data_IF_816264403788
#
_entry.id   IF_816264403788
#
_cell.length_a   1.000
_cell.length_b   1.000
_cell.length_c   1.000
_cell.angle_alpha   90.00
_cell.angle_beta   90.00
_cell.angle_gamma   90.00
#
_symmetry.space_group_name_H-M   'P 1'
#
loop_
_entity.id
_entity.type
_entity.pdbx_description
1 polymer ?
2 non-polymer ?
3 non-polymer ?
4 water ?
#
# COMPACT_ATOMS: atom_id res chain seq x y z
N UNK A 1 -8.22 -6.86 12.16
CA UNK A 1 -7.06 -6.85 11.20
C UNK A 1 -5.73 -7.12 11.93
N UNK A 2 -4.81 -7.85 11.29
CA UNK A 2 -3.44 -8.15 11.85
C UNK A 2 -3.64 -8.84 13.18
N UNK A 3 -4.08 -10.05 13.14
CA UNK A 3 -4.54 -10.79 14.34
C UNK A 3 -3.62 -10.81 15.51
N UNK A 4 -2.40 -11.21 15.32
CA UNK A 4 -1.50 -11.33 16.41
C UNK A 4 -1.25 -9.96 17.02
N UNK A 5 -0.95 -8.95 16.19
CA UNK A 5 -0.68 -7.65 16.73
C UNK A 5 -1.88 -7.10 17.49
N UNK A 6 -3.04 -7.20 16.87
CA UNK A 6 -4.25 -6.67 17.47
C UNK A 6 -4.44 -7.31 18.85
N UNK A 7 -4.30 -8.61 18.96
CA UNK A 7 -4.55 -9.28 20.24
C UNK A 7 -3.55 -8.79 21.29
N UNK A 8 -2.30 -8.63 20.91
CA UNK A 8 -1.26 -8.23 21.82
C UNK A 8 -1.45 -6.81 22.21
N UNK A 9 -1.78 -5.90 21.27
CA UNK A 9 -2.04 -4.53 21.68
C UNK A 9 -3.23 -4.38 22.58
N UNK A 10 -4.28 -5.11 22.27
CA UNK A 10 -5.50 -5.07 23.08
C UNK A 10 -5.21 -5.61 24.44
N UNK A 11 -4.43 -6.69 24.53
CA UNK A 11 -4.11 -7.23 25.84
C UNK A 11 -3.25 -6.29 26.68
N UNK A 12 -2.29 -5.63 26.02
CA UNK A 12 -1.37 -4.71 26.70
C UNK A 12 -2.14 -3.58 27.30
N UNK A 13 -3.10 -3.06 26.52
CA UNK A 13 -3.95 -1.98 26.98
C UNK A 13 -4.92 -2.45 28.06
N UNK A 14 -5.55 -3.57 27.78
CA UNK A 14 -6.49 -4.13 28.75
C UNK A 14 -5.87 -4.47 30.08
N UNK A 15 -4.58 -4.76 30.14
CA UNK A 15 -3.91 -5.09 31.40
C UNK A 15 -3.95 -3.92 32.34
N UNK A 16 -4.14 -2.74 31.82
CA UNK A 16 -4.07 -1.52 32.61
C UNK A 16 -5.40 -1.10 33.12
N UNK A 17 -6.43 -1.76 32.66
CA UNK A 17 -7.79 -1.33 32.89
C UNK A 17 -8.32 -1.75 34.26
N UNK A 18 -9.13 -0.85 34.87
CA UNK A 18 -9.80 -1.14 36.14
C UNK A 18 -8.88 -1.35 37.32
N UNK A 19 -7.74 -0.68 37.30
CA UNK A 19 -6.72 -0.78 38.35
C UNK A 19 -6.37 0.60 38.90
N UNK A 20 -7.11 1.65 38.53
CA UNK A 20 -6.82 2.99 39.00
C UNK A 20 -5.54 3.50 38.38
N UNK A 21 -4.82 4.32 39.11
CA UNK A 21 -3.59 4.90 38.59
C UNK A 21 -2.50 3.89 38.46
N UNK A 22 -1.65 4.10 37.45
CA UNK A 22 -0.54 3.22 37.19
C UNK A 22 0.74 3.97 37.47
N UNK A 23 1.79 3.19 37.70
CA UNK A 23 3.09 3.75 37.98
C UNK A 23 3.94 3.91 36.72
N UNK A 24 5.04 4.64 36.83
CA UNK A 24 5.92 4.84 35.72
C UNK A 24 6.41 3.51 35.23
N UNK A 25 6.69 2.57 36.13
CA UNK A 25 7.24 1.30 35.65
C UNK A 25 6.18 0.50 34.95
N UNK A 26 4.93 0.73 35.33
CA UNK A 26 3.80 0.05 34.72
C UNK A 26 3.69 0.57 33.28
N UNK A 27 3.80 1.87 33.13
CA UNK A 27 3.73 2.48 31.79
C UNK A 27 4.92 1.94 30.98
N UNK A 28 6.13 1.96 31.54
CA UNK A 28 7.30 1.52 30.77
C UNK A 28 7.12 0.09 30.33
N UNK A 29 6.60 -0.73 31.20
CA UNK A 29 6.34 -2.13 30.89
C UNK A 29 5.37 -2.28 29.77
N UNK A 30 4.31 -1.51 29.85
CA UNK A 30 3.31 -1.56 28.82
C UNK A 30 3.92 -1.15 27.46
N UNK A 31 4.73 -0.11 27.47
CA UNK A 31 5.43 0.30 26.26
C UNK A 31 6.38 -0.75 25.73
N UNK A 32 7.08 -1.43 26.59
CA UNK A 32 7.97 -2.49 26.15
C UNK A 32 7.13 -3.60 25.54
N UNK A 33 5.97 -3.90 26.09
CA UNK A 33 5.13 -4.88 25.54
C UNK A 33 4.61 -4.48 24.16
N UNK A 34 4.21 -3.23 24.01
CA UNK A 34 3.78 -2.77 22.71
C UNK A 34 4.93 -2.89 21.71
N UNK A 35 6.12 -2.45 22.12
CA UNK A 35 7.27 -2.56 21.22
C UNK A 35 7.52 -3.99 20.75
N UNK A 36 7.47 -4.94 21.68
CA UNK A 36 7.69 -6.34 21.34
C UNK A 36 6.59 -6.81 20.41
N UNK A 37 5.37 -6.37 20.64
CA UNK A 37 4.29 -6.80 19.82
C UNK A 37 4.50 -6.27 18.36
N UNK A 38 4.92 -5.04 18.22
CA UNK A 38 5.19 -4.48 16.90
C UNK A 38 6.32 -5.28 16.22
N UNK A 39 7.44 -5.48 16.97
CA UNK A 39 8.59 -6.22 16.47
C UNK A 39 8.12 -7.56 15.95
N UNK A 40 7.32 -8.27 16.73
CA UNK A 40 6.88 -9.60 16.37
C UNK A 40 5.94 -9.58 15.18
N UNK A 41 5.32 -8.44 14.90
CA UNK A 41 4.46 -8.27 13.76
C UNK A 41 5.25 -7.81 12.51
N UNK A 42 6.58 -7.89 12.58
CA UNK A 42 7.46 -7.54 11.47
C UNK A 42 7.42 -6.05 11.13
N UNK A 43 7.11 -5.26 12.13
CA UNK A 43 7.28 -3.83 11.93
C UNK A 43 8.74 -3.55 11.97
N UNK A 44 9.18 -2.66 11.10
CA UNK A 44 10.56 -2.27 11.01
C UNK A 44 11.02 -1.78 12.39
N UNK A 45 12.23 -2.18 12.78
CA UNK A 45 12.75 -1.85 14.06
C UNK A 45 12.68 -0.40 14.45
N UNK A 46 13.05 0.47 13.53
CA UNK A 46 13.05 1.90 13.81
C UNK A 46 11.64 2.44 13.93
N UNK A 47 10.76 1.90 13.10
CA UNK A 47 9.36 2.28 13.19
C UNK A 47 8.80 1.93 14.54
N UNK A 48 9.09 0.71 15.01
CA UNK A 48 8.57 0.26 16.30
C UNK A 48 9.11 1.12 17.44
N UNK A 49 10.37 1.43 17.41
CA UNK A 49 10.96 2.27 18.41
C UNK A 49 10.34 3.64 18.39
N UNK A 50 10.18 4.23 17.21
CA UNK A 50 9.56 5.53 17.13
C UNK A 50 8.12 5.55 17.58
N UNK A 51 7.43 4.49 17.30
CA UNK A 51 6.02 4.36 17.66
C UNK A 51 5.88 4.42 19.15
N UNK A 52 6.71 3.66 19.87
CA UNK A 52 6.63 3.56 21.31
C UNK A 52 7.03 4.89 21.98
N UNK A 53 8.00 5.55 21.38
CA UNK A 53 8.42 6.86 21.90
C UNK A 53 7.28 7.86 21.68
N UNK A 54 6.59 7.80 20.55
CA UNK A 54 5.50 8.66 20.30
C UNK A 54 4.41 8.47 21.33
N UNK A 55 4.04 7.22 21.54
CA UNK A 55 3.03 6.90 22.53
C UNK A 55 3.42 7.40 23.87
N UNK A 56 4.68 7.20 24.24
CA UNK A 56 5.20 7.62 25.55
C UNK A 56 4.99 9.13 25.73
N UNK A 57 5.45 9.87 24.73
CA UNK A 57 5.41 11.32 24.80
C UNK A 57 3.99 11.83 24.84
N UNK A 58 3.15 11.23 24.00
CA UNK A 58 1.76 11.67 23.91
C UNK A 58 1.00 11.35 25.20
N UNK A 59 1.19 10.16 25.71
CA UNK A 59 0.57 9.73 26.94
C UNK A 59 0.97 10.57 28.12
N UNK A 60 2.27 10.85 28.22
CA UNK A 60 2.71 11.73 29.28
C UNK A 60 2.18 13.16 29.10
N UNK A 61 1.98 13.60 27.86
CA UNK A 61 1.41 14.90 27.57
C UNK A 61 -0.02 14.95 28.03
N UNK A 62 -0.71 13.80 28.00
CA UNK A 62 -2.10 13.64 28.47
C UNK A 62 -2.15 13.27 29.94
N UNK A 63 -1.03 13.41 30.65
CA UNK A 63 -1.00 13.15 32.11
C UNK A 63 -1.42 11.74 32.49
N UNK A 64 -0.93 10.75 31.74
CA UNK A 64 -1.28 9.38 31.98
C UNK A 64 -1.04 8.88 33.39
N UNK A 65 -0.01 9.36 34.05
CA UNK A 65 0.30 8.88 35.40
C UNK A 65 -0.61 9.43 36.46
N UNK A 66 -1.34 10.47 36.11
CA UNK A 66 -2.35 11.04 37.05
C UNK A 66 -3.68 10.44 36.75
N UNK A 67 -3.91 9.89 35.59
CA UNK A 67 -5.22 9.41 35.18
C UNK A 67 -5.75 8.30 36.03
N UNK A 68 -7.05 8.43 36.33
CA UNK A 68 -7.78 7.39 36.99
C UNK A 68 -8.18 6.27 36.04
N UNK A 69 -8.06 6.49 34.71
CA UNK A 69 -8.39 5.49 33.68
C UNK A 69 -7.26 5.52 32.61
N UNK A 70 -6.07 5.13 33.03
CA UNK A 70 -4.92 5.21 32.16
C UNK A 70 -5.06 4.32 30.92
N UNK A 71 -5.78 3.23 31.01
CA UNK A 71 -5.91 2.39 29.82
C UNK A 71 -6.57 3.16 28.71
N UNK A 72 -7.52 4.00 29.03
CA UNK A 72 -8.18 4.76 27.97
C UNK A 72 -7.30 5.81 27.31
N UNK A 73 -6.43 6.39 28.12
CA UNK A 73 -5.48 7.32 27.63
C UNK A 73 -4.47 6.56 26.70
N UNK A 74 -4.02 5.40 27.13
CA UNK A 74 -3.15 4.61 26.27
C UNK A 74 -3.86 4.25 24.98
N UNK A 75 -5.10 3.78 25.10
CA UNK A 75 -5.84 3.37 23.91
C UNK A 75 -5.88 4.52 22.92
N UNK A 76 -6.23 5.70 23.36
CA UNK A 76 -6.34 6.86 22.48
C UNK A 76 -5.03 7.14 21.81
N UNK A 77 -3.98 7.04 22.58
CA UNK A 77 -2.68 7.40 22.10
C UNK A 77 -2.18 6.40 21.05
N UNK A 78 -2.41 5.12 21.34
CA UNK A 78 -2.03 4.10 20.43
C UNK A 78 -2.85 4.18 19.14
N UNK A 79 -4.15 4.49 19.23
CA UNK A 79 -4.95 4.69 18.06
C UNK A 79 -4.33 5.76 17.17
N UNK A 80 -4.00 6.91 17.75
CA UNK A 80 -3.40 7.99 16.99
C UNK A 80 -2.09 7.59 16.35
N UNK A 81 -1.25 6.91 17.12
CA UNK A 81 0.04 6.52 16.61
C UNK A 81 -0.12 5.52 15.45
N UNK A 82 -1.07 4.60 15.55
CA UNK A 82 -1.39 3.67 14.50
C UNK A 82 -1.84 4.44 13.27
N UNK A 83 -2.84 5.25 13.43
CA UNK A 83 -3.34 5.99 12.29
C UNK A 83 -2.23 6.84 11.62
N UNK A 84 -1.32 7.44 12.38
CA UNK A 84 -0.18 8.15 11.80
C UNK A 84 0.78 7.16 11.11
N UNK A 85 1.06 6.05 11.70
CA UNK A 85 2.00 5.12 11.09
C UNK A 85 1.44 4.68 9.74
N UNK A 86 0.12 4.49 9.66
CA UNK A 86 -0.57 4.00 8.51
C UNK A 86 -0.77 5.02 7.41
N UNK A 87 -0.51 6.28 7.67
CA UNK A 87 -0.61 7.33 6.73
C UNK A 87 -1.25 8.57 7.14
N UNK A 88 -1.86 8.61 8.30
CA UNK A 88 -2.39 9.81 8.81
C UNK A 88 -3.78 10.04 8.41
N UNK A 89 -3.98 10.27 7.16
CA UNK A 89 -5.25 10.69 6.54
C UNK A 89 -5.32 9.93 5.16
N UNK A 90 -6.52 9.52 4.77
CA UNK A 90 -6.77 8.90 3.48
C UNK A 90 -6.28 9.77 2.34
N UNK A 91 -5.55 9.19 1.40
CA UNK A 91 -4.97 9.86 0.25
C UNK A 91 -5.26 9.09 -1.04
N UNK A 92 -5.54 9.81 -2.14
CA UNK A 92 -5.70 9.17 -3.47
C UNK A 92 -4.95 9.93 -4.49
N UNK A 93 -4.60 9.25 -5.60
CA UNK A 93 -3.92 9.97 -6.66
C UNK A 93 -4.81 11.08 -7.29
N UNK A 94 -4.16 12.11 -7.85
CA UNK A 94 -4.80 13.24 -8.44
C UNK A 94 -5.13 12.89 -9.89
N UNK A 95 -6.35 13.20 -10.23
CA UNK A 95 -6.86 12.91 -11.54
C UNK A 95 -6.92 14.18 -12.37
N UNK A 96 -6.32 14.17 -13.53
CA UNK A 96 -6.29 15.32 -14.37
C UNK A 96 -7.12 14.89 -15.59
N UNK A 97 -7.08 15.67 -16.63
CA UNK A 97 -8.02 15.34 -17.70
C UNK A 97 -7.71 14.04 -18.40
N UNK A 98 -6.44 13.87 -18.57
CA UNK A 98 -5.83 12.59 -18.99
C UNK A 98 -4.74 12.11 -18.01
N UNK A 99 -4.66 10.83 -17.84
CA UNK A 99 -3.82 10.22 -16.84
C UNK A 99 -3.27 8.93 -17.40
N UNK A 100 -2.02 8.66 -17.18
CA UNK A 100 -1.40 7.41 -17.55
C UNK A 100 -0.60 6.97 -16.38
N UNK A 101 -0.98 5.83 -15.83
CA UNK A 101 -0.36 5.28 -14.63
C UNK A 101 0.26 3.95 -14.92
N UNK A 102 1.37 3.66 -14.28
CA UNK A 102 1.88 2.31 -14.25
C UNK A 102 1.44 1.60 -12.99
N UNK A 103 1.20 0.31 -13.13
CA UNK A 103 1.23 -0.58 -11.99
C UNK A 103 2.48 -1.42 -12.15
N UNK A 104 3.25 -1.48 -11.07
CA UNK A 104 4.49 -2.24 -11.00
C UNK A 104 4.43 -3.14 -9.80
N UNK A 105 5.26 -4.17 -9.82
CA UNK A 105 5.29 -5.09 -8.70
C UNK A 105 5.73 -6.45 -9.17
N UNK A 106 5.96 -7.28 -8.17
CA UNK A 106 6.34 -8.69 -8.42
C UNK A 106 5.16 -9.53 -8.84
N UNK A 107 5.47 -10.57 -9.56
CA UNK A 107 4.51 -11.57 -9.88
C UNK A 107 4.24 -12.19 -8.44
N UNK A 108 3.00 -12.27 -8.09
CA UNK A 108 2.62 -12.64 -6.77
C UNK A 108 2.02 -11.53 -5.90
N UNK A 109 2.23 -10.33 -6.34
CA UNK A 109 1.72 -9.17 -5.65
C UNK A 109 0.21 -9.01 -5.88
N UNK A 110 -0.35 -9.64 -6.91
CA UNK A 110 -1.68 -9.32 -7.30
C UNK A 110 -1.79 -8.13 -8.21
N UNK A 111 -0.68 -7.67 -8.77
CA UNK A 111 -0.66 -6.53 -9.64
C UNK A 111 -1.69 -6.54 -10.76
N UNK A 112 -1.76 -7.66 -11.49
CA UNK A 112 -2.60 -7.69 -12.66
C UNK A 112 -4.07 -7.59 -12.27
N UNK A 113 -4.47 -8.39 -11.27
CA UNK A 113 -5.86 -8.24 -10.77
C UNK A 113 -6.13 -6.87 -10.24
N UNK A 114 -5.15 -6.30 -9.54
CA UNK A 114 -5.32 -4.94 -9.02
C UNK A 114 -5.55 -3.96 -10.16
N UNK A 115 -4.82 -4.11 -11.25
CA UNK A 115 -5.01 -3.19 -12.37
C UNK A 115 -6.46 -3.20 -12.81
N UNK A 116 -7.02 -4.35 -12.96
CA UNK A 116 -8.42 -4.47 -13.39
C UNK A 116 -9.39 -3.93 -12.36
N UNK A 117 -9.15 -4.19 -11.08
CA UNK A 117 -9.99 -3.65 -10.00
C UNK A 117 -9.92 -2.14 -9.99
N UNK A 118 -8.71 -1.60 -10.17
CA UNK A 118 -8.54 -0.19 -10.19
C UNK A 118 -9.34 0.40 -11.37
N UNK A 119 -9.27 -0.24 -12.54
CA UNK A 119 -10.01 0.26 -13.69
C UNK A 119 -11.50 0.25 -13.35
N UNK A 120 -12.00 -0.79 -12.74
CA UNK A 120 -13.41 -0.81 -12.38
C UNK A 120 -13.77 0.25 -11.39
N UNK A 121 -12.94 0.45 -10.40
CA UNK A 121 -13.17 1.53 -9.43
C UNK A 121 -13.31 2.88 -10.10
N UNK A 122 -12.38 3.21 -10.99
CA UNK A 122 -12.42 4.51 -11.62
C UNK A 122 -13.54 4.60 -12.66
N UNK A 123 -13.88 3.48 -13.30
CA UNK A 123 -15.03 3.50 -14.24
C UNK A 123 -16.27 3.87 -13.42
N UNK A 124 -16.38 3.33 -12.22
CA UNK A 124 -17.54 3.65 -11.36
C UNK A 124 -17.59 5.09 -10.98
N UNK A 125 -16.50 5.81 -11.04
CA UNK A 125 -16.39 7.24 -10.76
C UNK A 125 -16.45 8.08 -11.96
N UNK A 126 -16.77 7.51 -13.11
CA UNK A 126 -16.92 8.31 -14.29
C UNK A 126 -15.74 8.44 -15.19
N UNK A 127 -14.63 7.74 -14.90
CA UNK A 127 -13.53 7.73 -15.84
C UNK A 127 -13.79 6.73 -16.94
N UNK A 128 -12.98 6.81 -17.97
CA UNK A 128 -13.02 5.91 -19.10
C UNK A 128 -11.65 5.24 -19.19
N UNK A 129 -11.45 4.18 -18.43
CA UNK A 129 -10.13 3.59 -18.36
C UNK A 129 -9.80 2.68 -19.54
N UNK A 130 -8.49 2.54 -19.72
CA UNK A 130 -7.88 1.60 -20.66
C UNK A 130 -6.87 0.81 -19.90
N UNK A 131 -6.97 -0.49 -19.93
CA UNK A 131 -5.92 -1.38 -19.41
C UNK A 131 -4.93 -1.68 -20.51
N UNK A 132 -3.63 -1.65 -20.16
CA UNK A 132 -2.60 -2.00 -21.10
C UNK A 132 -1.82 -3.15 -20.51
N UNK A 133 -1.82 -4.28 -21.19
CA UNK A 133 -1.07 -5.46 -20.77
C UNK A 133 0.32 -5.37 -21.41
N UNK A 134 1.26 -4.88 -20.61
CA UNK A 134 2.55 -4.45 -21.13
C UNK A 134 3.67 -5.41 -21.02
N UNK A 135 3.42 -6.66 -20.72
CA UNK A 135 4.47 -7.71 -20.65
C UNK A 135 4.81 -8.08 -22.09
N UNK A 136 5.98 -7.70 -22.58
CA UNK A 136 6.39 -7.99 -23.92
C UNK A 136 7.03 -9.36 -24.08
N UNK A 137 7.04 -10.16 -23.03
CA UNK A 137 7.65 -11.49 -23.09
C UNK A 137 6.63 -12.58 -22.88
N UNK A 138 5.56 -12.33 -22.11
CA UNK A 138 4.70 -13.40 -21.66
C UNK A 138 3.26 -13.25 -22.08
N UNK A 139 2.87 -13.92 -23.16
CA UNK A 139 1.51 -13.85 -23.62
C UNK A 139 0.50 -14.22 -22.53
N UNK A 140 0.82 -15.15 -21.64
CA UNK A 140 -0.17 -15.52 -20.67
C UNK A 140 -0.48 -14.40 -19.71
N UNK A 141 0.45 -13.55 -19.45
CA UNK A 141 0.21 -12.38 -18.56
C UNK A 141 -0.74 -11.40 -19.22
N UNK A 142 -0.60 -11.29 -20.54
CA UNK A 142 -1.43 -10.38 -21.30
C UNK A 142 -2.84 -10.95 -21.37
N UNK A 143 -2.96 -12.24 -21.60
CA UNK A 143 -4.26 -12.93 -21.65
C UNK A 143 -4.99 -12.80 -20.34
N UNK A 144 -4.25 -12.90 -19.22
CA UNK A 144 -4.87 -12.73 -17.94
C UNK A 144 -5.61 -11.41 -17.82
N UNK A 145 -4.92 -10.34 -18.23
CA UNK A 145 -5.53 -9.02 -18.20
C UNK A 145 -6.64 -8.88 -19.20
N UNK A 146 -6.50 -9.44 -20.39
CA UNK A 146 -7.59 -9.43 -21.33
C UNK A 146 -8.86 -9.98 -20.75
N UNK A 147 -8.75 -11.11 -20.07
CA UNK A 147 -9.92 -11.77 -19.46
C UNK A 147 -10.49 -10.91 -18.35
N UNK A 148 -9.62 -10.29 -17.53
CA UNK A 148 -10.14 -9.45 -16.50
C UNK A 148 -10.84 -8.23 -17.04
N UNK A 149 -10.29 -7.66 -18.10
CA UNK A 149 -10.96 -6.52 -18.73
C UNK A 149 -12.34 -6.85 -19.21
N UNK A 150 -12.46 -8.04 -19.77
CA UNK A 150 -13.76 -8.50 -20.23
C UNK A 150 -14.67 -8.63 -19.06
N UNK A 151 -14.17 -9.08 -17.93
CA UNK A 151 -15.01 -9.28 -16.74
C UNK A 151 -15.46 -7.95 -16.23
N UNK A 152 -14.65 -6.93 -16.15
CA UNK A 152 -14.99 -5.63 -15.60
C UNK A 152 -15.54 -4.65 -16.62
N UNK A 153 -15.57 -5.05 -17.89
CA UNK A 153 -16.09 -4.17 -18.93
C UNK A 153 -15.18 -3.01 -19.26
N UNK A 154 -13.86 -3.26 -19.25
CA UNK A 154 -12.88 -2.23 -19.55
C UNK A 154 -12.01 -2.72 -20.68
N UNK A 155 -11.74 -1.92 -21.68
CA UNK A 155 -10.94 -2.37 -22.80
C UNK A 155 -9.50 -2.61 -22.41
N UNK A 156 -8.87 -3.53 -23.13
CA UNK A 156 -7.49 -3.92 -22.89
C UNK A 156 -6.72 -3.90 -24.18
N UNK A 157 -5.64 -3.11 -24.19
CA UNK A 157 -4.65 -3.18 -25.25
C UNK A 157 -3.56 -4.11 -24.80
N UNK A 158 -3.28 -5.13 -25.61
CA UNK A 158 -2.20 -6.05 -25.37
C UNK A 158 -1.02 -5.69 -26.19
N UNK A 159 0.15 -5.50 -25.58
CA UNK A 159 1.35 -5.29 -26.34
C UNK A 159 1.69 -6.60 -27.09
N UNK A 160 2.50 -6.42 -28.13
CA UNK A 160 3.02 -7.54 -28.87
C UNK A 160 4.32 -7.99 -28.30
N UNK A 161 4.63 -9.26 -28.58
CA UNK A 161 5.89 -9.78 -28.17
C UNK A 161 7.03 -8.91 -28.70
N UNK A 162 7.96 -8.51 -27.82
CA UNK A 162 9.10 -7.73 -28.18
C UNK A 162 8.78 -6.31 -28.65
N UNK A 163 7.58 -5.82 -28.44
CA UNK A 163 7.22 -4.51 -28.93
C UNK A 163 8.03 -3.45 -28.25
N UNK A 164 8.50 -2.47 -29.03
CA UNK A 164 9.29 -1.39 -28.48
C UNK A 164 8.40 -0.48 -27.63
N UNK A 165 9.00 0.22 -26.67
CA UNK A 165 8.25 1.21 -25.92
C UNK A 165 7.64 2.27 -26.81
N UNK A 166 8.34 2.71 -27.82
CA UNK A 166 7.80 3.68 -28.74
C UNK A 166 6.59 3.16 -29.49
N UNK A 167 6.60 1.92 -29.92
CA UNK A 167 5.45 1.37 -30.57
C UNK A 167 4.28 1.23 -29.60
N UNK A 168 4.56 0.77 -28.39
CA UNK A 168 3.52 0.70 -27.37
C UNK A 168 2.88 2.07 -27.20
N UNK A 169 3.72 3.11 -27.06
CA UNK A 169 3.20 4.45 -26.89
C UNK A 169 2.26 4.84 -28.01
N UNK A 170 2.71 4.70 -29.23
CA UNK A 170 1.88 5.01 -30.38
C UNK A 170 0.54 4.26 -30.34
N UNK A 171 0.55 2.96 -30.10
CA UNK A 171 -0.68 2.21 -30.13
C UNK A 171 -1.60 2.57 -29.00
N UNK A 172 -1.03 2.81 -27.81
CA UNK A 172 -1.81 3.29 -26.72
C UNK A 172 -2.45 4.62 -27.00
N UNK A 173 -1.66 5.55 -27.53
CA UNK A 173 -2.20 6.83 -27.88
C UNK A 173 -3.38 6.79 -28.86
N UNK A 174 -3.20 5.95 -29.87
CA UNK A 174 -4.21 5.79 -30.87
C UNK A 174 -5.50 5.28 -30.32
N UNK A 175 -5.37 4.20 -29.55
CA UNK A 175 -6.54 3.59 -28.95
C UNK A 175 -7.24 4.55 -27.99
N UNK A 176 -6.45 5.24 -27.19
CA UNK A 176 -7.03 6.18 -26.26
C UNK A 176 -7.79 7.27 -26.99
N UNK A 177 -7.25 7.75 -28.10
CA UNK A 177 -7.97 8.77 -28.87
C UNK A 177 -9.25 8.21 -29.46
N UNK A 178 -9.19 7.05 -30.07
CA UNK A 178 -10.37 6.47 -30.72
C UNK A 178 -11.45 6.16 -29.73
N UNK A 179 -11.09 5.81 -28.53
CA UNK A 179 -12.00 5.36 -27.52
C UNK A 179 -12.25 6.34 -26.41
N UNK A 180 -11.71 7.54 -26.54
CA UNK A 180 -11.90 8.59 -25.51
C UNK A 180 -11.49 8.10 -24.15
N UNK A 181 -10.38 7.38 -24.08
CA UNK A 181 -9.90 6.90 -22.79
C UNK A 181 -9.23 8.01 -22.02
N UNK A 182 -9.50 8.15 -20.73
CA UNK A 182 -8.90 9.19 -19.94
C UNK A 182 -8.12 8.72 -18.76
N UNK A 183 -8.01 7.42 -18.58
CA UNK A 183 -7.23 6.85 -17.50
C UNK A 183 -6.59 5.62 -18.06
N UNK A 184 -5.30 5.63 -18.29
CA UNK A 184 -4.61 4.51 -18.91
C UNK A 184 -3.81 3.84 -17.83
N UNK A 185 -4.09 2.54 -17.60
CA UNK A 185 -3.49 1.80 -16.52
C UNK A 185 -2.61 0.70 -17.13
N UNK A 186 -1.31 0.90 -17.01
CA UNK A 186 -0.33 0.03 -17.66
C UNK A 186 0.16 -1.01 -16.69
N UNK A 187 -0.26 -2.27 -16.92
CA UNK A 187 0.18 -3.41 -16.13
C UNK A 187 1.50 -3.88 -16.67
N UNK A 188 2.59 -3.49 -16.00
CA UNK A 188 3.94 -3.79 -16.43
C UNK A 188 4.28 -5.21 -16.09
N UNK A 189 5.42 -5.68 -16.53
CA UNK A 189 5.85 -7.06 -16.35
C UNK A 189 6.04 -7.39 -14.88
N UNK A 190 5.43 -8.52 -14.52
CA UNK A 190 5.57 -9.13 -13.22
C UNK A 190 6.54 -10.32 -13.25
N UNK A 191 7.53 -10.29 -12.39
CA UNK A 191 8.45 -11.37 -12.28
C UNK A 191 8.61 -11.76 -10.83
N UNK A 192 9.16 -12.95 -10.57
CA UNK A 192 9.28 -13.43 -9.20
C UNK A 192 10.29 -12.67 -8.38
N UNK A 193 11.28 -12.14 -9.02
CA UNK A 193 12.26 -11.37 -8.28
C UNK A 193 12.75 -10.22 -9.15
N UNK A 194 13.28 -9.24 -8.48
CA UNK A 194 13.92 -8.09 -9.10
C UNK A 194 15.25 -8.43 -9.67
N UNK A 195 15.48 -8.05 -10.91
CA UNK A 195 16.77 -8.16 -11.54
C UNK A 195 17.00 -7.03 -12.50
N UNK A 196 18.19 -6.84 -13.03
CA UNK A 196 18.51 -5.64 -13.74
C UNK A 196 17.74 -5.53 -15.05
N UNK A 197 17.53 -6.60 -15.81
CA UNK A 197 16.81 -6.51 -17.07
C UNK A 197 15.40 -5.99 -16.86
N UNK A 198 14.73 -6.48 -15.83
CA UNK A 198 13.38 -5.99 -15.48
C UNK A 198 13.43 -4.59 -15.21
N UNK A 199 14.29 -4.16 -14.30
CA UNK A 199 14.33 -2.75 -13.89
C UNK A 199 14.58 -1.87 -15.09
N UNK A 200 15.58 -2.24 -15.88
CA UNK A 200 15.96 -1.42 -17.01
C UNK A 200 14.82 -1.27 -18.01
N UNK A 201 14.09 -2.35 -18.23
CA UNK A 201 12.97 -2.24 -19.15
C UNK A 201 11.87 -1.37 -18.57
N UNK A 202 11.55 -1.52 -17.27
CA UNK A 202 10.57 -0.64 -16.65
C UNK A 202 10.98 0.80 -16.72
N UNK A 203 12.23 1.12 -16.39
CA UNK A 203 12.72 2.46 -16.40
C UNK A 203 12.59 3.04 -17.81
N UNK A 204 12.92 2.27 -18.80
CA UNK A 204 12.81 2.74 -20.15
C UNK A 204 11.37 3.00 -20.56
N UNK A 205 10.49 2.06 -20.23
CA UNK A 205 9.05 2.25 -20.52
C UNK A 205 8.57 3.54 -19.87
N UNK A 206 9.03 3.78 -18.65
CA UNK A 206 8.64 4.98 -17.94
C UNK A 206 9.14 6.23 -18.63
N UNK A 207 10.37 6.24 -19.13
CA UNK A 207 10.87 7.38 -19.86
C UNK A 207 10.01 7.70 -21.09
N UNK A 208 9.59 6.63 -21.78
CA UNK A 208 8.87 6.81 -23.02
C UNK A 208 7.41 7.14 -22.79
N UNK A 209 6.75 6.51 -21.83
CA UNK A 209 5.33 6.78 -21.63
C UNK A 209 5.05 7.91 -20.71
N UNK A 210 6.00 8.25 -19.85
CA UNK A 210 5.82 9.37 -18.92
C UNK A 210 4.64 9.26 -18.00
N UNK A 211 4.47 8.17 -17.30
CA UNK A 211 3.31 8.04 -16.39
C UNK A 211 3.32 9.15 -15.34
N UNK A 212 2.14 9.58 -14.97
CA UNK A 212 1.91 10.56 -13.92
C UNK A 212 1.88 9.96 -12.55
N UNK A 213 1.62 8.66 -12.46
CA UNK A 213 1.66 7.91 -11.24
C UNK A 213 2.31 6.55 -11.57
N UNK A 214 3.03 6.04 -10.58
CA UNK A 214 3.57 4.68 -10.64
C UNK A 214 3.18 4.02 -9.34
N UNK A 215 2.21 3.11 -9.43
CA UNK A 215 1.67 2.47 -8.26
C UNK A 215 2.34 1.13 -8.11
N UNK A 216 2.95 0.89 -6.96
CA UNK A 216 3.65 -0.32 -6.64
C UNK A 216 2.73 -1.18 -5.81
N UNK A 217 2.39 -2.34 -6.35
CA UNK A 217 1.51 -3.28 -5.74
C UNK A 217 2.37 -4.26 -4.94
N UNK A 218 2.04 -4.43 -3.68
CA UNK A 218 2.80 -5.26 -2.74
C UNK A 218 1.88 -6.20 -2.00
N UNK A 219 2.29 -7.44 -1.93
CA UNK A 219 1.61 -8.42 -1.12
C UNK A 219 1.98 -8.14 0.32
N UNK A 220 1.01 -7.69 1.10
CA UNK A 220 1.30 -7.33 2.50
C UNK A 220 1.84 -8.48 3.28
N UNK A 221 1.45 -9.68 2.93
CA UNK A 221 1.87 -10.94 3.63
C UNK A 221 3.37 -11.14 3.56
N UNK A 222 4.10 -10.42 2.69
CA UNK A 222 5.56 -10.51 2.65
C UNK A 222 6.26 -9.66 3.73
N UNK A 223 5.49 -8.90 4.49
CA UNK A 223 6.12 -8.21 5.60
C UNK A 223 7.13 -7.13 5.20
N UNK A 224 8.21 -7.01 5.98
CA UNK A 224 9.32 -6.11 5.66
C UNK A 224 9.95 -6.27 4.30
N UNK A 225 9.94 -7.47 3.76
CA UNK A 225 10.46 -7.69 2.43
C UNK A 225 9.75 -6.77 1.45
N UNK A 226 8.47 -6.52 1.69
CA UNK A 226 7.75 -5.62 0.77
C UNK A 226 8.33 -4.26 0.68
N UNK A 227 8.84 -3.78 1.81
CA UNK A 227 9.36 -2.47 1.82
C UNK A 227 10.74 -2.43 1.22
N UNK A 228 11.42 -3.57 1.24
CA UNK A 228 12.68 -3.74 0.57
C UNK A 228 12.45 -3.62 -0.96
N UNK A 229 11.50 -4.42 -1.39
CA UNK A 229 11.03 -4.39 -2.77
C UNK A 229 10.65 -2.95 -3.14
N UNK A 230 9.93 -2.26 -2.27
CA UNK A 230 9.54 -0.92 -2.58
C UNK A 230 10.69 0.00 -2.77
N UNK A 231 11.71 -0.13 -1.92
CA UNK A 231 12.85 0.75 -2.04
C UNK A 231 13.57 0.46 -3.38
N UNK A 232 13.66 -0.78 -3.78
CA UNK A 232 14.33 -1.14 -5.01
C UNK A 232 13.55 -0.59 -6.21
N UNK A 233 12.25 -0.78 -6.25
CA UNK A 233 11.45 -0.20 -7.30
C UNK A 233 11.57 1.35 -7.31
N UNK A 234 11.56 1.97 -6.14
CA UNK A 234 11.67 3.41 -6.14
C UNK A 234 12.99 3.91 -6.66
N UNK A 235 14.06 3.23 -6.27
CA UNK A 235 15.38 3.70 -6.69
C UNK A 235 15.59 3.49 -8.16
N UNK A 236 15.15 2.36 -8.67
CA UNK A 236 15.47 2.01 -10.04
C UNK A 236 14.44 2.40 -11.09
N UNK A 237 13.22 2.65 -10.67
CA UNK A 237 12.13 3.02 -11.53
C UNK A 237 11.50 4.32 -11.09
N UNK A 238 11.15 4.41 -9.81
CA UNK A 238 10.52 5.55 -9.23
C UNK A 238 9.05 5.33 -9.09
N UNK A 239 8.58 5.20 -7.87
CA UNK A 239 7.16 4.98 -7.59
C UNK A 239 6.54 6.17 -6.82
N UNK A 240 5.27 6.35 -7.04
CA UNK A 240 4.56 7.43 -6.44
C UNK A 240 3.58 7.01 -5.35
N UNK A 241 3.18 5.78 -5.27
CA UNK A 241 2.26 5.34 -4.27
C UNK A 241 2.17 3.82 -4.26
N UNK A 242 1.56 3.32 -3.22
CA UNK A 242 1.47 1.89 -2.97
C UNK A 242 0.05 1.40 -3.00
N UNK A 243 -0.07 0.12 -3.34
CA UNK A 243 -1.29 -0.63 -3.18
C UNK A 243 -0.91 -1.88 -2.40
N UNK A 244 -1.56 -2.12 -1.27
CA UNK A 244 -1.28 -3.30 -0.50
C UNK A 244 -2.36 -4.35 -0.72
N UNK A 245 -1.98 -5.50 -1.17
CA UNK A 245 -2.86 -6.57 -1.37
C UNK A 245 -2.76 -7.60 -0.26
N UNK A 246 -3.75 -8.50 -0.22
CA UNK A 246 -3.77 -9.63 0.71
C UNK A 246 -3.73 -9.16 2.15
N UNK A 247 -4.29 -8.00 2.44
CA UNK A 247 -4.29 -7.53 3.83
C UNK A 247 -5.09 -8.44 4.75
N UNK A 248 -6.10 -9.07 4.21
CA UNK A 248 -6.90 -9.98 5.01
C UNK A 248 -6.18 -11.27 5.41
N UNK A 249 -5.09 -11.64 4.75
CA UNK A 249 -4.26 -12.79 5.07
C UNK A 249 -3.08 -12.46 5.93
N UNK A 250 -2.89 -11.16 6.17
CA UNK A 250 -1.77 -10.71 6.98
C UNK A 250 -2.19 -10.55 8.47
N UNK A 251 -1.65 -11.47 9.30
CA UNK A 251 -1.92 -11.47 10.76
C UNK A 251 -1.06 -10.44 11.53
N UNK A 252 -0.11 -9.82 10.81
CA UNK A 252 1.01 -9.10 11.37
C UNK A 252 0.87 -7.67 11.10
N UNK A 253 0.98 -7.16 9.84
CA UNK A 253 0.79 -5.77 9.63
C UNK A 253 2.02 -4.96 9.46
N UNK A 254 3.19 -5.61 9.53
CA UNK A 254 4.37 -4.86 9.53
C UNK A 254 4.58 -3.99 8.31
N UNK A 255 4.22 -4.47 7.13
CA UNK A 255 4.38 -3.66 5.94
C UNK A 255 3.53 -2.40 5.95
N UNK A 256 2.26 -2.56 6.28
CA UNK A 256 1.35 -1.42 6.34
C UNK A 256 1.79 -0.40 7.33
N UNK A 257 2.20 -0.88 8.52
CA UNK A 257 2.57 0.02 9.57
C UNK A 257 3.89 0.70 9.34
N UNK A 258 4.75 0.11 8.50
CA UNK A 258 6.06 0.65 8.31
C UNK A 258 6.23 1.45 7.01
N UNK A 259 5.25 1.38 6.12
CA UNK A 259 5.46 1.93 4.79
C UNK A 259 5.73 3.42 4.78
N UNK A 260 4.95 4.23 5.50
CA UNK A 260 5.14 5.66 5.46
C UNK A 260 6.55 6.01 5.91
N UNK A 261 6.94 5.48 7.04
CA UNK A 261 8.21 5.81 7.62
C UNK A 261 9.34 5.41 6.73
N UNK A 262 9.32 4.16 6.28
CA UNK A 262 10.38 3.55 5.55
C UNK A 262 10.51 4.08 4.12
N UNK A 263 9.39 4.19 3.43
CA UNK A 263 9.35 4.50 2.00
C UNK A 263 8.98 5.92 1.68
N UNK A 264 8.24 6.59 2.53
CA UNK A 264 7.76 7.91 2.23
C UNK A 264 6.64 7.92 1.19
N UNK A 265 6.08 6.75 0.88
CA UNK A 265 5.07 6.72 -0.15
C UNK A 265 3.69 6.46 0.49
N UNK A 266 2.64 7.08 0.00
CA UNK A 266 1.31 6.81 0.47
C UNK A 266 0.82 5.45 0.03
N UNK A 267 -0.01 4.87 0.87
CA UNK A 267 -0.78 3.73 0.52
C UNK A 267 -2.13 4.26 0.00
N UNK A 268 -2.35 4.11 -1.30
CA UNK A 268 -3.52 4.64 -1.95
C UNK A 268 -4.73 3.73 -1.74
N UNK A 269 -4.48 2.48 -2.01
CA UNK A 269 -5.49 1.44 -2.04
C UNK A 269 -5.07 0.22 -1.31
N UNK A 270 -6.10 -0.50 -0.83
CA UNK A 270 -5.97 -1.78 -0.22
C UNK A 270 -6.80 -2.76 -0.98
N UNK A 271 -6.22 -3.90 -1.25
CA UNK A 271 -6.99 -5.03 -1.77
C UNK A 271 -7.58 -5.65 -0.52
N UNK A 278 -13.53 -5.21 -5.00
CA UNK A 278 -12.51 -5.90 -4.17
C UNK A 278 -11.22 -5.06 -3.93
N UNK A 279 -11.38 -3.76 -4.07
CA UNK A 279 -10.33 -2.78 -3.88
C UNK A 279 -11.03 -1.62 -3.25
N UNK A 280 -10.34 -0.91 -2.38
CA UNK A 280 -10.92 0.28 -1.85
C UNK A 280 -9.82 1.20 -1.54
N UNK A 281 -10.13 2.47 -1.54
CA UNK A 281 -9.14 3.43 -1.05
C UNK A 281 -8.75 3.00 0.34
N UNK A 282 -7.48 3.23 0.67
CA UNK A 282 -6.91 2.87 1.96
C UNK A 282 -7.29 3.96 2.96
N UNK A 283 -7.82 3.55 4.11
CA UNK A 283 -8.30 4.45 5.16
C UNK A 283 -7.54 4.14 6.45
N UNK A 284 -6.51 4.92 6.71
CA UNK A 284 -5.67 4.68 7.89
C UNK A 284 -6.43 4.68 9.18
N UNK A 285 -7.39 5.55 9.29
CA UNK A 285 -8.11 5.53 10.55
C UNK A 285 -8.96 4.27 10.75
N UNK A 286 -9.53 3.74 9.68
CA UNK A 286 -10.35 2.58 9.82
C UNK A 286 -9.48 1.41 10.24
N UNK A 287 -8.34 1.27 9.62
CA UNK A 287 -7.44 0.19 9.99
C UNK A 287 -6.95 0.32 11.39
N UNK A 288 -6.62 1.53 11.79
CA UNK A 288 -6.18 1.73 13.19
C UNK A 288 -7.25 1.27 14.15
N UNK A 289 -8.51 1.56 13.86
CA UNK A 289 -9.60 1.10 14.72
C UNK A 289 -9.75 -0.37 14.71
N UNK A 290 -9.60 -0.99 13.57
CA UNK A 290 -9.76 -2.43 13.46
C UNK A 290 -8.65 -3.15 14.25
N UNK A 291 -7.45 -2.63 14.21
CA UNK A 291 -6.38 -3.24 14.98
C UNK A 291 -6.71 -3.24 16.47
N UNK A 292 -7.35 -2.20 16.89
CA UNK A 292 -7.70 -2.01 18.30
C UNK A 292 -9.07 -2.59 18.70
N UNK A 293 -9.75 -3.24 17.78
CA UNK A 293 -10.97 -3.96 18.16
C UNK A 293 -12.21 -3.10 18.17
N UNK A 294 -12.21 -2.03 17.39
CA UNK A 294 -13.38 -1.20 17.26
C UNK A 294 -14.09 -1.50 15.94
N UNK A 295 -13.47 -2.31 15.10
CA UNK A 295 -14.06 -2.71 13.83
C UNK A 295 -14.42 -1.54 12.94
X LIG B 1 16.43 7.68 -17.30
X LIG C 1 10.36 -14.55 -13.23
X LIG C 1 9.18 -15.08 -13.02
X LIG D 1 -10.62 -5.07 -24.94
X LIG D 1 -10.33 -3.89 -25.85
X LIG E 1 2.71 -19.34 -21.03
X LIG E 1 1.50 -19.30 -21.79
#
# INVERSE_FOLDING_TARGET
MFQQLSARLQEAIGRLRGRGRITEEDLKATLREIRRALMDADVNLEVARDFVERVREEALGKQVLESLTPAEVILATVYEALKEALGGEARLPVLKDRNLWFLVGLQGSGKTTTAAKLALYYKGKGRRPLLVAADTQRPAAREQLRLLGEKVGVPVLEVMDGESPESIRRRVEEKARLEARDLILVDTAGRLQIDEPLMGELARLKEVLGPDEVLLVLDAMTGQEALSVARAFDEKVGVTGLVLTKLDGDARGGAALSARHVTGKPIYFAGVSEKPEGLEPFYPERLAGRILGMG
MG MG
OXY O1 O2
OXY O1 O2
OXY O1 O2
#
